data_IF_317837632057
#
_entry.id   IF_317837632057
#
_cell.length_a   1.000
_cell.length_b   1.000
_cell.length_c   1.000
_cell.angle_alpha   90.00
_cell.angle_beta   90.00
_cell.angle_gamma   90.00
#
_symmetry.space_group_name_H-M   'P 1'
#
loop_
_entity.id
_entity.type
_entity.pdbx_description
1 polymer ?
#
# COMPACT_ATOMS: atom_id res chain seq x y z
N UNK A 1 3.42 -11.32 -8.41
CA UNK A 1 4.43 -9.82 -8.03
C UNK A 1 4.11 -9.27 -9.72
N UNK A 2 5.07 -9.89 -10.35
CA UNK A 2 5.02 -8.69 -12.17
C UNK A 2 4.05 -9.29 -12.36
N UNK A 3 3.20 -10.23 -12.59
CA UNK A 3 2.29 -10.64 -13.32
C UNK A 3 0.88 -9.42 -13.04
N UNK A 4 0.99 -9.96 -11.80
CA UNK A 4 -0.20 -8.70 -11.10
C UNK A 4 0.30 -7.52 -11.25
N UNK A 5 1.47 -6.60 -10.93
CA UNK A 5 1.78 -5.34 -11.37
C UNK A 5 1.30 -5.21 -12.65
N UNK A 6 1.26 -6.17 -13.61
CA UNK A 6 1.34 -6.26 -15.23
C UNK A 6 -0.28 -6.26 -15.25
N UNK A 7 -1.40 -6.73 -14.79
CA UNK A 7 -2.47 -7.01 -14.87
C UNK A 7 -3.07 -5.57 -14.54
N UNK A 8 -2.58 -5.64 -13.03
CA UNK A 8 -3.25 -4.01 -12.67
C UNK A 8 -2.89 -2.80 -13.27
N UNK A 9 -1.42 -2.57 -14.08
CA UNK A 9 -1.43 -1.63 -14.90
C UNK A 9 -2.01 -1.43 -16.18
N UNK A 10 -2.17 -2.71 -16.79
CA UNK A 10 -2.97 -3.14 -17.98
C UNK A 10 -4.03 -2.00 -18.50
N UNK A 11 -4.18 -1.55 -19.86
CA UNK A 11 -5.40 -0.33 -20.94
C UNK A 11 -6.57 -0.91 -20.21
N UNK A 12 -6.60 -1.93 -20.10
CA UNK A 12 -7.93 -2.31 -19.54
C UNK A 12 -8.83 -2.43 -18.44
N UNK A 13 -8.01 -1.82 -17.62
CA UNK A 13 -7.98 -1.41 -16.09
C UNK A 13 -8.05 0.16 -16.15
N UNK A 14 -8.31 0.91 -17.49
CA UNK A 14 -8.76 2.21 -17.69
C UNK A 14 -8.08 3.18 -16.43
N UNK A 15 -6.50 2.87 -15.72
CA UNK A 15 -6.65 3.86 -14.84
C UNK A 15 -6.85 3.72 -13.52
N UNK A 16 -7.83 2.76 -13.41
CA UNK A 16 -8.53 1.99 -12.14
C UNK A 16 -9.18 3.68 -10.93
N UNK A 17 -9.40 4.44 -11.69
CA UNK A 17 -9.97 5.64 -10.90
C UNK A 17 -11.28 5.31 -10.63
N UNK A 18 -11.73 5.54 -8.79
CA UNK A 18 -12.74 5.13 -8.27
C UNK A 18 -13.99 5.37 -8.78
N UNK A 19 -14.68 4.62 -8.48
CA UNK A 19 -16.38 4.54 -9.06
C UNK A 19 -16.26 4.36 -11.06
N UNK A 20 -15.47 3.99 -11.25
CA UNK A 20 -15.65 3.60 -12.96
C UNK A 20 -15.49 1.58 -12.84
N UNK A 21 -15.46 1.78 -14.19
CA UNK A 21 -15.15 0.30 -14.73
C UNK A 21 -14.01 -0.33 -14.70
N UNK A 22 -13.03 0.90 -14.49
CA UNK A 22 -11.75 0.21 -14.01
C UNK A 22 -11.07 -0.46 -12.90
N UNK A 23 -11.94 0.38 -11.56
CA UNK A 23 -11.62 0.46 -10.54
C UNK A 23 -12.63 -0.78 -10.27
N UNK A 24 -13.69 -1.56 -10.75
CA UNK A 24 -14.54 -2.76 -10.47
C UNK A 24 -13.46 -3.77 -11.25
N UNK A 25 -12.87 -3.72 -11.79
CA UNK A 25 -11.81 -4.22 -12.88
C UNK A 25 -10.83 -4.58 -12.18
N UNK A 26 -10.27 -3.63 -11.40
CA UNK A 26 -8.86 -3.44 -10.24
C UNK A 26 -9.86 -4.81 -9.22
N UNK A 27 -10.48 -4.00 -8.18
CA UNK A 27 -10.95 -5.10 -7.06
C UNK A 27 -11.57 -6.70 -7.88
N UNK A 28 -12.25 -6.75 -9.00
CA UNK A 28 -12.07 -8.01 -9.26
C UNK A 28 -11.20 -8.91 -9.44
N UNK A 29 -10.29 -8.57 -10.03
CA UNK A 29 -8.88 -8.69 -10.24
C UNK A 29 -8.07 -9.53 -8.63
N UNK A 30 -8.38 -8.40 -8.11
CA UNK A 30 -7.53 -8.09 -6.21
C UNK A 30 -8.24 -9.42 -5.68
N UNK A 31 -9.86 -9.40 -5.34
CA UNK A 31 -10.66 -10.32 -4.89
C UNK A 31 -10.03 -12.03 -5.68
N UNK A 32 -10.02 -12.05 -6.69
CA UNK A 32 -9.88 -12.90 -7.49
C UNK A 32 -8.65 -13.90 -7.09
N UNK A 33 -7.28 -12.95 -7.04
CA UNK A 33 -6.05 -13.24 -6.90
C UNK A 33 -6.41 -14.30 -5.36
N UNK A 34 -6.87 -12.74 -4.15
CA UNK A 34 -7.09 -13.69 -2.46
C UNK A 34 -7.65 -14.92 -2.55
N UNK A 35 -9.24 -15.15 -3.54
CA UNK A 35 -9.89 -16.30 -3.64
C UNK A 35 -8.89 -17.59 -3.96
N UNK A 36 -8.06 -17.32 -5.24
CA UNK A 36 -7.15 -18.59 -5.48
C UNK A 36 -6.55 -18.84 -4.50
N UNK A 37 -5.65 -17.67 -3.42
CA UNK A 37 -4.92 -18.09 -2.57
C UNK A 37 -5.69 -18.77 -1.54
N UNK A 38 -6.80 -19.06 -1.63
CA UNK A 38 -7.40 -19.02 -0.38
C UNK A 38 -7.81 -18.44 1.06
N UNK A 39 -7.35 -17.30 0.85
CA UNK A 39 -6.99 -16.32 1.66
C UNK A 39 -8.56 -16.40 2.34
N UNK A 40 -8.32 -15.26 3.75
CA UNK A 40 -9.14 -15.28 4.59
C UNK A 40 -9.99 -13.63 4.41
N UNK A 41 -11.27 -13.15 4.05
CA UNK A 41 -11.50 -11.75 4.60
C UNK A 41 -11.98 -11.19 5.88
N UNK A 42 -11.38 -10.17 6.27
CA UNK A 42 -11.50 -9.96 7.79
C UNK A 42 -12.70 -10.29 8.23
N UNK A 43 -14.08 -9.85 7.44
CA UNK A 43 -15.20 -9.71 7.65
C UNK A 43 -16.01 -11.09 6.97
N UNK A 44 -17.57 -10.68 6.69
CA UNK A 44 -18.00 -11.95 5.99
C UNK A 44 -17.57 -11.99 4.06
N UNK A 45 -17.35 -10.97 3.83
CA UNK A 45 -17.00 -10.21 2.50
C UNK A 45 -15.24 -9.76 2.38
N UNK A 46 -14.46 -9.73 1.84
CA UNK A 46 -13.25 -9.08 1.11
C UNK A 46 -13.59 -7.79 1.12
N UNK A 47 -14.82 -7.33 0.58
CA UNK A 47 -15.63 -6.03 0.15
C UNK A 47 -15.96 -5.14 1.47
N UNK A 48 -14.97 -3.92 1.68
CA UNK A 48 -15.19 -3.12 2.89
C UNK A 48 -15.72 -1.91 2.21
N UNK A 49 -17.13 -1.81 1.93
CA UNK A 49 -17.99 -0.52 0.81
C UNK A 49 -17.68 0.33 1.97
N UNK A 50 -18.06 2.11 1.26
CA UNK A 50 -18.32 3.18 1.62
C UNK A 50 -18.28 4.19 0.66
N UNK A 51 -18.84 5.45 1.31
CA UNK A 51 -19.12 6.45 0.51
C UNK A 51 -18.63 7.74 0.73
N UNK A 52 -17.97 8.68 0.28
CA UNK A 52 -17.50 9.72 0.25
C UNK A 52 -18.08 10.97 -0.48
N UNK A 53 -18.14 12.21 -0.30
CA UNK A 53 -18.70 13.04 -0.99
C UNK A 53 -16.83 14.27 -1.61
N UNK A 54 -17.70 13.96 -2.78
CA UNK A 54 -15.82 14.46 -3.91
C UNK A 54 -16.04 15.99 -3.94
N UNK A 55 -14.80 16.44 -4.40
CA UNK A 55 -14.46 18.05 -4.04
C UNK A 55 -16.10 18.47 -5.08
N UNK A 56 -16.15 17.94 -6.13
CA UNK A 56 -17.61 18.24 -6.84
C UNK A 56 -19.30 18.38 -6.23
N UNK A 57 -18.92 17.89 -5.27
CA UNK A 57 -20.62 17.37 -4.29
C UNK A 57 -21.07 16.54 -4.72
N UNK A 58 -20.63 15.45 -5.28
CA UNK A 58 -20.79 14.01 -6.32
C UNK A 58 -20.57 13.26 -4.56
N UNK A 59 -21.74 12.43 -4.54
CA UNK A 59 -21.93 11.09 -3.66
C UNK A 59 -20.54 10.03 -4.59
N UNK A 60 -19.88 9.53 -3.77
CA UNK A 60 -19.60 8.49 -4.67
C UNK A 60 -19.13 7.13 -3.60
N UNK A 61 -19.83 5.93 -4.69
CA UNK A 61 -19.64 5.04 -3.99
C UNK A 61 -17.83 4.10 -4.17
N UNK A 62 -17.33 3.96 -3.15
CA UNK A 62 -16.11 3.21 -3.23
C UNK A 62 -15.92 1.49 -2.44
N UNK A 63 -15.16 0.63 -2.72
CA UNK A 63 -14.96 -0.46 -1.78
C UNK A 63 -13.21 -0.81 -1.63
N UNK A 64 -12.81 -0.37 -0.42
CA UNK A 64 -11.65 -1.02 0.04
C UNK A 64 -12.14 -2.97 -0.11
N UNK A 65 -10.63 -3.69 -0.31
CA UNK A 65 -10.32 -4.73 -0.01
C UNK A 65 -10.03 -5.26 1.00
N UNK A 66 -10.32 -6.24 1.98
CA UNK A 66 -9.45 -6.52 2.71
C UNK A 66 -9.12 -8.02 3.27
N UNK A 67 -7.89 -8.39 3.43
CA UNK A 67 -7.94 -9.82 4.01
C UNK A 67 -7.47 -9.64 5.01
N UNK A 68 -6.76 -11.04 5.43
CA UNK A 68 -5.92 -11.08 6.56
C UNK A 68 -5.46 -12.30 6.95
N UNK A 69 -4.41 -12.85 8.00
CA UNK A 69 -3.62 -13.83 8.25
C UNK A 69 -3.77 -13.82 9.59
N UNK A 70 -4.38 -14.62 10.39
CA UNK A 70 -4.36 -14.71 11.88
C UNK A 70 -2.82 -15.19 12.27
N UNK A 71 -2.29 -14.11 13.09
CA UNK A 71 -1.17 -13.95 14.01
C UNK A 71 -1.24 -15.21 14.98
N UNK A 72 -0.09 -15.13 15.69
CA UNK A 72 -0.33 -15.63 17.08
C UNK A 72 -1.12 -15.05 18.21
N UNK A 73 -0.77 -13.65 18.36
CA UNK A 73 -0.86 -12.45 18.93
C UNK A 73 -2.61 -11.98 18.72
N UNK A 74 -2.95 -11.20 19.63
CA UNK A 74 -4.49 -10.46 19.51
C UNK A 74 -4.14 -9.23 18.50
N UNK A 75 -2.99 -8.99 18.60
CA UNK A 75 -2.62 -7.30 18.02
C UNK A 75 -2.24 -7.56 16.69
N UNK A 76 -2.18 -6.42 15.97
CA UNK A 76 -2.06 -6.37 14.37
C UNK A 76 -1.42 -5.20 13.63
N UNK A 77 -1.01 -5.91 12.32
CA UNK A 77 0.14 -4.80 11.49
C UNK A 77 -1.05 -4.70 10.31
N UNK A 78 -1.19 -3.69 10.03
CA UNK A 78 -1.96 -3.19 8.83
C UNK A 78 -1.38 -3.18 7.48
N UNK A 79 -1.25 -3.93 6.81
CA UNK A 79 -0.13 -3.54 5.37
C UNK A 79 -0.98 -2.73 4.23
N UNK A 80 -0.83 -1.83 4.05
CA UNK A 80 -1.96 -0.79 2.47
C UNK A 80 -1.37 -0.47 1.38
N UNK A 81 -1.55 -0.75 0.57
CA UNK A 81 -1.55 -0.09 -0.63
C UNK A 81 -2.79 0.53 -1.29
N UNK A 82 -2.78 1.88 -2.21
CA UNK A 82 -3.92 1.60 -2.64
C UNK A 82 -4.47 1.33 -4.18
N UNK A 83 -5.15 0.30 -4.95
CA UNK A 83 -5.54 -0.10 -6.30
C UNK A 83 -5.89 1.47 -6.73
N UNK A 84 -6.62 2.68 -6.86
CA UNK A 84 -7.18 3.44 -7.27
C UNK A 84 -5.93 4.26 -8.13
N UNK A 85 -6.65 5.11 -9.28
CA UNK A 85 -5.48 6.18 -9.47
C UNK A 85 -5.95 6.80 -10.77
N UNK A 86 -5.21 7.91 -11.30
CA UNK A 86 -5.87 8.76 -12.06
C UNK A 86 -6.96 9.02 -13.12
N UNK A 87 -7.46 7.39 -13.66
CA UNK A 87 -7.97 6.90 -14.79
C UNK A 87 -7.91 7.82 -15.92
N UNK A 88 -8.65 7.77 -16.95
CA UNK A 88 -8.27 8.54 -18.20
C UNK A 88 -8.82 9.93 -18.18
N UNK A 89 -7.66 10.96 -18.91
CA UNK A 89 -7.57 11.95 -19.08
C UNK A 89 -7.31 12.63 -20.18
N UNK A 90 -8.34 13.31 -20.78
CA UNK A 90 -7.62 14.06 -22.01
C UNK A 90 -7.63 12.91 -23.22
N UNK A 91 -8.35 11.39 -23.13
CA UNK A 91 -7.90 10.74 -24.38
C UNK A 91 -6.99 9.18 -23.72
N UNK A 92 -5.93 10.02 -23.12
CA UNK A 92 -4.96 9.11 -22.20
C UNK A 92 -5.16 8.43 -20.95
N UNK A 93 -4.63 7.38 -21.04
CA UNK A 93 -4.81 6.29 -19.34
C UNK A 93 -3.99 6.65 -19.23
N UNK A 94 -4.06 6.51 -17.41
CA UNK A 94 -2.93 7.08 -16.66
C UNK A 94 -2.84 5.41 -15.73
N UNK A 95 -2.18 4.73 -16.30
CA UNK A 95 -1.78 2.85 -15.39
C UNK A 95 -1.89 2.90 -14.16
N UNK A 96 -0.63 3.90 -13.55
CA UNK A 96 -0.37 3.66 -12.31
C UNK A 96 0.73 2.68 -11.78
N UNK A 97 1.26 2.11 -12.67
CA UNK A 97 2.68 0.74 -12.87
C UNK A 97 3.02 1.00 -11.38
N UNK A 98 3.83 1.92 -10.93
CA UNK A 98 4.19 2.60 -9.74
C UNK A 98 3.52 3.35 -8.72
N UNK A 99 2.50 4.10 -8.98
CA UNK A 99 1.55 4.63 -8.16
C UNK A 99 -0.25 4.55 -8.66
N UNK A 100 -0.24 3.16 -8.22
CA UNK A 100 0.15 2.48 -6.99
C UNK A 100 -0.41 0.76 -7.12
N UNK A 101 -0.17 -0.06 -8.42
CA UNK A 101 -0.49 -1.03 -8.68
C UNK A 101 0.95 -2.02 -8.20
N UNK A 102 2.04 -1.11 -7.91
CA UNK A 102 3.47 -1.98 -7.36
C UNK A 102 2.92 -2.36 -6.03
N UNK A 103 2.59 -1.36 -4.95
CA UNK A 103 2.41 -1.72 -3.80
C UNK A 103 1.22 -2.86 -3.68
N UNK A 104 0.24 -2.25 -4.41
CA UNK A 104 -1.02 -3.56 -4.83
C UNK A 104 -0.14 -5.42 -5.10
N UNK A 105 0.78 -5.36 -5.65
CA UNK A 105 0.84 -6.56 -6.15
C UNK A 105 2.44 -6.83 -5.18
N UNK A 106 2.88 -6.32 -4.57
CA UNK A 106 3.67 -6.38 -3.25
C UNK A 106 2.81 -6.70 -2.40
N UNK A 107 2.02 -6.34 -2.01
CA UNK A 107 0.70 -6.47 -1.05
C UNK A 107 0.34 -7.91 -1.19
N UNK A 108 -0.23 -8.85 -2.28
CA UNK A 108 -0.79 -9.99 -2.33
C UNK A 108 0.31 -10.98 -2.56
N UNK A 109 1.57 -10.51 -3.19
CA UNK A 109 2.54 -11.69 -3.03
C UNK A 109 2.78 -11.72 -1.28
N UNK A 110 2.50 -10.76 -0.86
CA UNK A 110 2.95 -10.81 0.72
C UNK A 110 1.79 -11.88 1.57
N UNK A 111 0.63 -11.49 0.83
CA UNK A 111 -0.52 -12.44 1.50
C UNK A 111 -0.14 -13.78 1.19
N UNK A 112 0.67 -14.26 -0.04
CA UNK A 112 0.94 -15.61 -0.59
C UNK A 112 1.62 -16.00 0.53
N UNK A 113 2.95 -15.34 0.73
CA UNK A 113 4.14 -15.47 2.01
C UNK A 113 3.94 -15.98 3.34
N UNK A 114 2.93 -15.39 3.63
CA UNK A 114 2.02 -15.41 5.23
C UNK A 114 0.80 -16.59 5.33
N UNK A 115 0.71 -16.65 4.07
CA UNK A 115 0.16 -18.38 3.92
C UNK A 115 0.33 -19.54 4.65
N UNK A 116 1.89 -19.52 4.31
CA UNK A 116 2.48 -20.33 4.89
C UNK A 116 3.82 -20.36 6.02
N UNK A 117 3.66 -18.95 6.08
CA UNK A 117 4.20 -18.56 7.19
C UNK A 117 4.02 -17.74 8.25
N UNK A 118 3.20 -18.67 9.60
CA UNK A 118 2.02 -18.19 9.97
C UNK A 118 3.62 -16.79 10.87
N UNK A 119 2.58 -15.33 11.10
CA UNK A 119 3.36 -14.29 11.63
C UNK A 119 2.93 -14.13 13.43
N UNK A 120 3.87 -13.50 13.79
CA UNK A 120 3.85 -13.47 15.40
C UNK A 120 2.32 -12.29 15.62
N UNK A 121 2.11 -11.19 15.08
CA UNK A 121 1.11 -10.45 14.77
C UNK A 121 -0.33 -10.96 13.56
N UNK A 122 -1.27 -10.43 14.13
CA UNK A 122 -2.60 -10.82 13.09
C UNK A 122 -2.00 -9.78 11.51
N UNK A 123 -1.58 -9.82 10.83
CA UNK A 123 -1.15 -9.25 8.94
C UNK A 123 -2.72 -8.95 8.78
N UNK A 124 -2.81 -7.86 8.49
CA UNK A 124 -4.24 -7.30 7.38
C UNK A 124 -3.64 -6.47 6.36
N UNK A 125 -4.49 -7.09 5.28
CA UNK A 125 -4.46 -6.42 3.93
C UNK A 125 -5.13 -5.80 3.46
N UNK A 126 -5.02 -4.55 3.56
CA UNK A 126 -6.06 -3.69 2.94
C UNK A 126 -5.41 -2.95 1.30
N UNK A 127 -5.66 -3.58 0.27
CA UNK A 127 -5.92 -2.66 -0.66
C UNK A 127 -7.14 -1.38 -0.35
N UNK A 128 -6.27 0.03 -0.78
CA UNK A 128 -7.59 0.86 -0.61
C UNK A 128 -7.85 1.41 -1.68
N UNK A 129 -9.39 2.21 -1.61
CA UNK A 129 -9.90 2.85 -2.60
C UNK A 129 -9.93 4.09 -2.48
N UNK A 130 -9.85 5.15 -3.88
CA UNK A 130 -9.67 6.94 -3.49
C UNK A 130 -8.78 7.62 -2.41
N UNK A 131 -7.73 6.86 -2.72
CA UNK A 131 -6.37 7.44 -2.12
C UNK A 131 -6.22 9.20 -2.63
N UNK A 132 -6.50 8.95 -4.52
CA UNK A 132 -6.13 9.86 -5.03
C UNK A 132 -7.50 11.11 -4.99
N UNK A 133 -8.22 10.99 -4.10
CA UNK A 133 -9.51 11.54 -3.97
C UNK A 133 -9.77 11.79 -2.53
N UNK A 134 -8.01 11.82 -2.10
CA UNK A 134 -8.24 12.60 -0.86
C UNK A 134 -8.18 11.37 0.43
N UNK A 135 -7.21 10.15 0.50
CA UNK A 135 -7.36 9.25 1.73
C UNK A 135 -8.49 8.56 1.48
N UNK A 136 -9.57 8.44 1.08
CA UNK A 136 -10.92 7.91 1.54
C UNK A 136 -11.28 6.48 1.94
N UNK A 137 -10.46 6.06 1.21
CA UNK A 137 -9.97 4.16 1.91
C UNK A 137 -9.60 4.22 3.18
N UNK A 138 -8.20 4.60 3.27
CA UNK A 138 -7.80 4.58 4.46
C UNK A 138 -8.60 5.01 5.86
N UNK A 139 -9.45 6.64 5.77
CA UNK A 139 -10.36 6.93 6.13
C UNK A 139 -11.31 6.18 6.89
N UNK A 140 -12.18 5.51 5.58
CA UNK A 140 -13.57 4.32 6.04
C UNK A 140 -12.00 3.07 6.69
N UNK A 141 -11.51 3.01 6.25
CA UNK A 141 -10.94 1.30 7.09
C UNK A 141 -11.07 1.77 8.76
N UNK A 142 -10.20 3.29 8.99
CA UNK A 142 -9.80 3.20 10.56
C UNK A 142 -11.47 3.82 10.94
N UNK A 143 -12.37 4.17 10.23
CA UNK A 143 -13.96 4.18 11.25
C UNK A 143 -14.57 3.25 11.12
N UNK A 144 -14.20 2.16 10.69
CA UNK A 144 -14.75 0.58 10.90
C UNK A 144 -14.18 -0.01 11.94
N UNK A 145 -14.86 -0.16 12.88
CA UNK A 145 -14.56 -0.30 14.29
C UNK A 145 -14.42 -2.33 14.28
N UNK A 146 -14.42 -3.12 13.29
CA UNK A 146 -13.81 -4.50 12.66
C UNK A 146 -12.53 -5.08 13.65
N UNK A 147 -11.58 -4.05 13.33
CA UNK A 147 -10.13 -3.64 14.08
C UNK A 147 -9.98 -2.86 15.27
N UNK A 148 -10.17 -3.40 16.23
CA UNK A 148 -9.94 -2.36 17.70
C UNK A 148 -8.73 -1.20 17.44
N UNK A 149 -8.88 -0.08 17.65
CA UNK A 149 -7.54 0.73 16.87
C UNK A 149 -6.70 0.58 18.04
N UNK A 150 -6.42 0.02 19.06
CA UNK A 150 -5.68 -0.25 20.07
C UNK A 150 -4.65 -1.61 19.57
N UNK A 151 -5.74 -2.33 19.16
CA UNK A 151 -4.92 -3.19 18.55
C UNK A 151 -4.43 -3.25 17.29
N UNK A 152 -4.38 -2.49 16.79
CA UNK A 152 -3.07 -1.94 15.73
C UNK A 152 -1.90 -1.12 16.12
N UNK A 153 -1.03 -2.04 15.98
CA UNK A 153 0.28 -2.01 16.23
C UNK A 153 1.19 -0.88 15.06
N UNK A 154 1.38 -1.40 14.20
CA UNK A 154 1.86 -0.49 13.10
C UNK A 154 1.27 -0.75 11.70
N UNK A 155 0.83 0.61 10.89
CA UNK A 155 1.14 0.22 10.01
C UNK A 155 1.87 0.28 9.26
N UNK A 156 1.96 -0.38 7.87
CA UNK A 156 3.02 -0.42 6.85
C UNK A 156 2.27 -0.06 5.33
N UNK A 157 2.39 1.54 4.75
CA UNK A 157 2.18 1.71 3.48
C UNK A 157 3.06 1.60 2.21
N UNK A 158 2.84 1.13 1.41
CA UNK A 158 3.33 1.01 0.45
C UNK A 158 3.30 1.65 -0.98
N UNK A 159 4.06 2.71 -1.11
CA UNK A 159 3.45 3.75 -2.47
C UNK A 159 4.51 3.84 -3.13
N UNK A 160 4.39 4.12 -4.63
CA UNK A 160 5.74 4.12 -5.70
C UNK A 160 7.12 2.84 -5.35
N UNK A 161 7.21 2.27 -4.99
CA UNK A 161 7.97 0.57 -4.56
C UNK A 161 8.46 0.20 -5.79
N UNK A 162 8.39 0.63 -7.16
CA UNK A 162 8.41 -0.32 -8.07
C UNK A 162 10.10 0.36 -9.48
N UNK A 163 10.35 2.55 -9.15
CA UNK A 163 11.22 2.64 -10.40
C UNK A 163 12.14 3.88 -9.21
N UNK A 164 13.73 2.77 -9.30
CA UNK A 164 14.86 4.07 -8.75
C UNK A 164 15.96 3.54 -9.39
N UNK A 165 16.28 4.27 -9.94
CA UNK A 165 17.79 4.02 -10.75
C UNK A 165 18.79 3.14 -9.89
N UNK A 166 18.91 3.88 -8.47
CA UNK A 166 19.84 4.10 -7.68
C UNK A 166 19.93 2.70 -6.68
N UNK A 167 19.25 2.18 -6.72
CA UNK A 167 18.72 0.75 -5.82
C UNK A 167 18.13 1.58 -4.41
N UNK A 168 17.67 2.67 -4.55
CA UNK A 168 17.29 3.39 -3.20
C UNK A 168 15.43 3.30 -2.88
N UNK A 169 15.31 2.42 -1.33
CA UNK A 169 13.77 2.57 -1.55
C UNK A 169 13.98 3.73 -0.29
N UNK A 170 13.16 4.82 0.13
CA UNK A 170 13.02 5.22 1.33
C UNK A 170 11.92 4.59 2.28
N UNK A 171 12.30 4.95 3.37
CA UNK A 171 11.28 4.59 4.72
C UNK A 171 11.00 6.08 5.20
N UNK A 172 10.10 6.70 5.63
CA UNK A 172 9.17 7.51 6.40
C UNK A 172 8.73 6.95 7.62
N UNK A 173 8.86 7.43 8.72
CA UNK A 173 7.68 7.33 9.76
C UNK A 173 8.71 7.14 10.98
N UNK A 174 10.42 7.00 11.07
CA UNK A 174 11.06 7.25 12.06
C UNK A 174 11.80 7.67 12.92
N UNK A 175 11.72 9.07 12.20
CA UNK A 175 11.35 10.42 12.73
C UNK A 175 10.51 10.75 13.68
N UNK A 176 9.28 10.25 14.09
CA UNK A 176 7.76 10.48 14.59
C UNK A 176 8.08 9.27 15.68
N UNK A 177 8.36 8.30 14.97
CA UNK A 177 8.40 6.27 16.40
C UNK A 177 10.12 5.71 16.17
N UNK A 178 10.74 6.72 16.97
CA UNK A 178 12.04 6.63 16.87
C UNK A 178 12.75 4.91 17.37
N UNK A 179 11.63 4.22 17.78
CA UNK A 179 11.80 2.88 18.04
C UNK A 179 11.57 2.07 17.52
N UNK A 180 11.39 2.74 15.98
CA UNK A 180 11.18 1.76 15.12
C UNK A 180 12.64 1.71 14.28
N UNK A 181 13.44 2.38 14.26
CA UNK A 181 14.24 2.89 13.30
C UNK A 181 16.04 1.75 13.72
N UNK A 182 15.89 1.20 15.10
CA UNK A 182 16.88 0.51 15.16
C UNK A 182 16.46 -1.22 14.37
N UNK A 183 15.31 -1.21 14.61
CA UNK A 183 14.66 -2.87 13.68
C UNK A 183 15.16 -2.58 12.47
N UNK A 184 14.56 -0.98 11.44
CA UNK A 184 14.68 -1.01 10.07
C UNK A 184 16.18 -1.12 9.49
N UNK A 185 17.06 -0.87 10.39
CA UNK A 185 18.39 -0.21 10.26
C UNK A 185 19.32 -1.89 10.39
N UNK A 186 18.71 -2.68 11.13
CA UNK A 186 19.25 -4.10 11.04
C UNK A 186 18.92 -4.83 10.46
N UNK A 187 18.10 -4.62 9.21
CA UNK A 187 17.66 -5.64 7.69
C UNK A 187 18.61 -5.10 6.59
N UNK A 188 19.54 -6.25 6.63
CA UNK A 188 20.28 -6.42 5.67
C UNK A 188 19.68 -6.62 4.01
N UNK A 189 20.00 -5.33 2.94
CA UNK A 189 18.58 -5.09 2.05
C UNK A 189 19.94 -5.28 0.82
N UNK A 190 21.37 -5.55 1.01
CA UNK A 190 22.30 -5.28 -0.05
C UNK A 190 21.43 -6.15 -1.29
N UNK A 191 22.13 -5.60 -2.51
CA UNK A 191 22.27 -4.44 -3.42
C UNK A 191 21.39 -3.28 -3.46
N UNK A 192 20.21 -3.29 -2.38
CA UNK A 192 19.02 -2.17 -1.90
C UNK A 192 19.57 -1.08 -1.34
N UNK A 193 19.46 -0.31 -1.19
CA UNK A 193 19.57 0.82 0.23
C UNK A 193 18.53 1.35 0.90
N UNK A 194 17.93 1.12 2.10
CA UNK A 194 17.17 1.35 2.87
C UNK A 194 17.57 3.10 3.12
N UNK A 195 16.73 4.15 2.60
CA UNK A 195 16.86 5.11 3.69
C UNK A 195 15.83 5.93 4.17
N UNK A 196 16.09 6.05 5.81
CA UNK A 196 15.47 6.94 6.41
C UNK A 196 15.23 8.63 6.04
N UNK A 197 14.33 9.00 5.94
CA UNK A 197 14.07 10.12 5.59
C UNK A 197 12.56 10.67 5.24
N UNK A 198 12.63 11.85 4.97
CA UNK A 198 11.06 12.56 4.50
C UNK A 198 9.90 12.31 5.01
N UNK A 199 9.70 12.88 6.80
CA UNK A 199 9.04 12.69 7.65
C UNK A 199 9.51 13.69 8.72
N UNK A 200 9.81 14.41 8.30
CA UNK A 200 10.24 16.02 9.11
C UNK A 200 9.63 17.29 8.69
N UNK A 201 9.12 18.20 9.25
CA UNK A 201 8.39 19.22 9.07
C UNK A 201 9.10 20.06 7.99
N UNK A 202 10.31 20.38 8.41
CA UNK A 202 11.00 21.68 7.76
C UNK A 202 11.46 21.09 6.25
N UNK A 203 10.98 19.87 6.01
CA UNK A 203 11.24 18.96 4.70
C UNK A 203 9.98 19.84 3.54
N UNK A 204 8.88 20.65 3.74
CA UNK A 204 8.33 21.25 3.35
C UNK A 204 7.39 20.19 2.21
N UNK A 205 7.54 20.39 0.57
CA UNK A 205 6.73 19.07 0.19
C UNK A 205 7.47 18.13 0.29
N UNK A 206 8.71 17.91 0.91
CA UNK A 206 9.43 16.40 1.01
C UNK A 206 8.85 16.16 2.29
N UNK A 207 8.27 16.32 2.96
CA UNK A 207 7.86 15.92 3.80
C UNK A 207 6.32 14.80 3.89
N UNK A 208 6.90 13.38 3.69
CA UNK A 208 6.05 12.71 3.23
C UNK A 208 4.90 12.14 4.61
N UNK A 209 4.76 12.46 5.54
CA UNK A 209 4.35 12.35 7.34
C UNK A 209 2.45 11.93 6.48
N UNK A 210 1.90 13.09 5.75
CA UNK A 210 0.63 12.93 4.99
C UNK A 210 0.23 12.55 3.86
N UNK A 211 1.37 12.43 3.53
CA UNK A 211 1.43 12.02 1.39
C UNK A 211 0.97 10.84 1.03
N UNK A 212 0.44 9.79 1.77
CA UNK A 212 -0.59 8.61 1.51
C UNK A 212 -1.15 8.05 2.08
N UNK A 213 -1.74 6.86 2.07
CA UNK A 213 -2.95 6.30 3.16
C UNK A 213 -2.39 5.86 4.48
N UNK A 214 -0.91 5.70 5.08
CA UNK A 214 -0.56 6.20 6.51
C UNK A 214 -1.20 7.84 7.01
N UNK A 215 -1.16 8.57 6.71
CA UNK A 215 -1.63 9.89 7.14
C UNK A 215 -2.88 9.77 7.80
N UNK A 216 -4.18 9.12 7.54
CA UNK A 216 -4.68 8.66 8.47
C UNK A 216 -4.64 8.08 9.02
N UNK A 217 -3.33 6.98 9.72
CA UNK A 217 -2.87 6.04 10.84
C UNK A 217 -2.44 6.77 11.45
N UNK A 218 -1.80 7.83 11.43
CA UNK A 218 -0.58 8.97 11.96
C UNK A 218 -1.52 9.58 12.52
N UNK A 219 -2.54 10.15 12.28
CA UNK A 219 -3.59 11.38 13.03
C UNK A 219 -4.25 10.86 13.80
N UNK A 220 -4.19 9.80 14.20
CA UNK A 220 -5.05 8.65 15.09
C UNK A 220 -4.01 8.13 16.30
N UNK A 221 -2.82 8.66 16.44
CA UNK A 221 -1.94 8.09 16.80
C UNK A 221 -1.30 6.55 16.63
N UNK A 222 -1.80 6.03 15.31
CA UNK A 222 -1.01 4.73 15.13
C UNK A 222 0.00 4.89 14.26
N UNK A 223 1.26 4.38 15.05
CA UNK A 223 2.57 4.28 13.84
C UNK A 223 2.28 3.73 12.45
N UNK A 224 3.10 4.44 11.84
CA UNK A 224 3.45 3.84 10.86
C UNK A 224 5.12 3.84 10.01
N UNK A 225 5.11 2.82 8.88
CA UNK A 225 6.39 3.04 8.24
C UNK A 225 5.58 3.15 6.48
N UNK A 226 5.92 4.32 5.92
CA UNK A 226 5.69 4.15 4.68
C UNK A 226 7.36 3.95 3.41
N UNK A 227 6.65 3.38 2.89
CA UNK A 227 7.87 2.52 1.70
C UNK A 227 7.34 3.24 0.09
N UNK A 228 8.49 4.12 -0.25
CA UNK A 228 8.46 4.77 -1.31
C UNK A 228 9.57 5.01 -2.19
N UNK A 229 9.14 5.66 -3.49
CA UNK A 229 10.77 6.16 -3.89
C UNK A 229 10.42 7.81 -4.18
N UNK A 230 11.29 8.68 -4.50
CA UNK A 230 11.03 9.86 -4.95
C UNK A 230 10.61 9.70 -6.17
N UNK A 231 9.69 10.99 -6.46
CA UNK A 231 9.18 11.57 -7.65
C UNK A 231 10.42 11.02 -9.14
N UNK A 232 9.87 10.49 -10.45
CA UNK A 232 10.54 9.97 -11.58
C UNK A 232 9.94 10.45 -12.44
N UNK A 233 10.72 10.49 -13.87
CA UNK A 233 10.59 11.18 -14.95
C UNK A 233 8.47 10.44 -15.47
N UNK A 234 8.33 9.49 -14.89
CA UNK A 234 7.06 9.16 -15.07
C UNK A 234 5.83 9.03 -14.03
N UNK A 235 6.07 9.70 -12.94
CA UNK A 235 5.12 9.64 -11.85
C UNK A 235 3.74 11.31 -12.20
N UNK A 236 2.77 10.45 -12.14
CA UNK A 236 1.13 11.06 -12.43
C UNK A 236 1.34 11.30 -14.37
N UNK A 237 1.92 10.28 -14.88
CA UNK A 237 2.19 10.59 -16.73
C UNK A 237 1.29 9.35 -17.20
N UNK A 238 0.77 9.48 -18.32
CA UNK A 238 0.46 8.34 -19.03
C UNK A 238 1.85 7.07 -19.35
N UNK A 239 2.64 7.79 -18.93
CA UNK A 239 4.03 6.82 -19.29
C UNK A 239 4.20 5.85 -17.90
N UNK A 240 3.51 5.82 -17.01
CA UNK A 240 3.91 5.03 -15.62
C UNK A 240 2.84 3.94 -16.08
N UNK A 241 3.53 2.92 -16.80
CA UNK A 241 3.58 1.96 -17.45
C UNK A 241 4.08 1.02 -17.12
N UNK A 242 3.81 -0.25 -17.03
CA UNK A 242 4.50 -1.86 -16.40
C UNK A 242 6.01 -1.82 -17.35
N UNK A 243 5.98 -1.34 -18.85
CA UNK A 243 7.33 -1.45 -19.98
C UNK A 243 8.23 -0.76 -19.00
N UNK A 244 7.98 0.27 -18.11
CA UNK A 244 8.76 1.68 -17.90
C UNK A 244 9.00 0.90 -16.26
N UNK A 245 8.69 0.15 -15.39
CA UNK A 245 9.04 -0.20 -14.42
C UNK A 245 10.37 -0.67 -14.68
N UNK A 246 11.33 -0.19 -13.29
CA UNK A 246 12.60 -1.17 -13.35
C UNK A 246 12.11 -2.29 -11.99
N UNK A 247 12.34 -3.73 -13.09
CA UNK A 247 11.58 -4.99 -12.39
C UNK A 247 12.44 -5.47 -11.30
N UNK A 248 14.15 -5.80 -11.72
CA UNK A 248 14.87 -6.01 -10.83
C UNK A 248 14.91 -4.80 -9.45
N UNK A 249 14.68 -3.75 -9.41
CA UNK A 249 14.84 -2.91 -8.45
C UNK A 249 13.05 -3.30 -7.54
N UNK A 250 12.23 -3.64 -8.70
CA UNK A 250 11.14 -3.91 -7.51
C UNK A 250 11.02 -4.85 -6.88
N UNK A 251 11.72 -6.04 -7.68
CA UNK A 251 11.31 -7.77 -7.00
C UNK A 251 12.38 -7.22 -5.55
N UNK A 252 13.40 -6.53 -5.60
CA UNK A 252 14.21 -6.21 -4.19
C UNK A 252 13.80 -4.81 -3.45
N UNK A 253 13.13 -4.10 -3.63
CA UNK A 253 12.29 -3.85 -2.77
C UNK A 253 10.89 -3.94 -2.30
N UNK A 254 10.32 -5.50 -3.22
CA UNK A 254 9.50 -6.00 -2.27
C UNK A 254 9.87 -6.89 -1.22
N UNK A 255 11.29 -7.79 -1.64
CA UNK A 255 11.65 -8.52 -0.29
C UNK A 255 12.30 -7.51 0.50
N UNK A 256 12.84 -6.41 0.38
CA UNK A 256 12.87 -5.46 1.04
C UNK A 256 12.48 -5.35 2.43
N UNK A 257 10.92 -4.74 1.90
CA UNK A 257 9.75 -4.69 2.62
C UNK A 257 9.23 -5.37 3.20
N UNK A 258 8.84 -7.20 2.87
CA UNK A 258 8.93 -8.14 3.60
C UNK A 258 10.22 -8.30 4.61
N UNK A 259 11.15 -8.18 4.60
CA UNK A 259 12.37 -8.40 5.24
C UNK A 259 12.41 -7.74 6.91
N UNK A 260 11.70 -6.55 6.57
CA UNK A 260 11.40 -5.23 7.14
C UNK A 260 10.32 -5.43 8.19
N UNK A 261 9.14 -5.97 7.49
CA UNK A 261 7.70 -6.51 8.16
C UNK A 261 7.86 -7.56 9.21
N UNK A 262 9.27 -8.51 8.12
CA UNK A 262 9.41 -9.63 9.38
C UNK A 262 10.13 -9.31 10.73
N UNK A 263 11.42 -8.79 10.28
CA UNK A 263 12.09 -7.79 11.62
C UNK A 263 10.91 -7.14 12.54
N UNK A 264 10.13 -6.45 12.47
CA UNK A 264 9.35 -5.55 12.80
C UNK A 264 7.99 -7.04 13.80
N UNK A 265 6.98 -7.72 13.09
CA UNK A 265 6.85 -8.68 13.62
C UNK A 265 7.17 -9.54 14.74
N UNK A 266 8.59 -9.83 14.97
CA UNK A 266 9.31 -10.03 15.51
C UNK A 266 9.72 -9.78 16.80
N UNK A 267 9.99 -8.49 16.55
CA UNK A 267 10.34 -7.08 17.66
C UNK A 267 9.51 -6.51 18.53
N UNK A 268 8.38 -6.31 17.53
CA UNK A 268 7.49 -5.03 18.40
C UNK A 268 6.61 -6.05 19.49
N UNK A 269 6.25 -5.56 20.66
CA UNK A 269 4.64 -6.25 21.54
C UNK A 269 3.73 -5.40 21.53
#
# INVERSE_FOLDING_TARGET
MLEDLRKLSHDAAEGRRTGTNGAEAARRFIIKQLEDMNAKSLQDDFRHPFNFVSRGGDTIQAENIVAYIKGEEQTAFVITAHYDHLGVRNGQIYNGADDNASGVAAMLAMVEYFKSNKPRHTMVFAALDAEEMGLQGAKAFLNDESIPQDMIKLNINMDMISMNDKNELYVAGTSHYPNLKPIVESVNVLPLQLKLGHDTPDLGSDDWTNSSDHGPFHKRGIPFLYFGVEDHAHYHKPTDVFENVNQDFYIKATHAILDCILALDSSLN
#
